data_IF_113139978233
#
_entry.id   IF_113139978233
#
_cell.length_a   1.000
_cell.length_b   1.000
_cell.length_c   1.000
_cell.angle_alpha   90.00
_cell.angle_beta   90.00
_cell.angle_gamma   90.00
#
_symmetry.space_group_name_H-M   'P 1'
#
loop_
_entity.id
_entity.type
_entity.pdbx_description
1 polymer ?
#
# COMPACT_ATOMS: atom_id res chain seq x y z
N UNK A 1 22.31 -7.60 7.69
CA UNK A 1 22.04 -5.97 7.23
C UNK A 1 20.77 -5.34 6.88
N UNK A 2 20.16 -4.48 7.46
CA UNK A 2 18.86 -4.20 7.73
C UNK A 2 18.28 -3.37 5.65
N UNK A 3 17.24 -3.16 5.80
CA UNK A 3 16.60 -2.84 4.79
C UNK A 3 16.66 -1.37 4.86
N UNK A 4 17.35 -0.33 3.49
CA UNK A 4 16.66 0.65 3.51
C UNK A 4 15.79 1.08 3.39
N UNK A 5 15.62 2.59 3.97
CA UNK A 5 13.84 3.02 3.52
C UNK A 5 14.15 4.62 3.93
N UNK A 6 13.24 5.32 2.97
CA UNK A 6 13.15 6.83 2.83
C UNK A 6 12.10 7.21 2.34
N UNK A 7 11.61 8.47 2.60
CA UNK A 7 10.40 9.08 2.28
C UNK A 7 10.44 10.17 2.02
N UNK A 8 9.76 11.49 0.97
CA UNK A 8 9.62 12.19 0.93
C UNK A 8 8.45 12.52 0.03
N UNK A 9 8.01 13.98 0.19
CA UNK A 9 7.07 14.69 -0.44
C UNK A 9 7.39 15.58 -1.35
N UNK A 10 6.33 15.85 -2.31
CA UNK A 10 6.62 17.04 -3.72
C UNK A 10 5.33 17.28 -3.61
N UNK A 11 5.23 18.19 -4.74
CA UNK A 11 3.81 19.10 -4.86
C UNK A 11 2.81 17.96 -4.83
N UNK A 12 2.96 16.78 -5.51
CA UNK A 12 1.31 16.34 -5.52
C UNK A 12 1.80 15.13 -5.48
N UNK A 13 3.13 14.48 -4.77
CA UNK A 13 3.28 12.96 -4.96
C UNK A 13 4.12 12.56 -3.34
N UNK A 14 3.55 11.76 -2.95
CA UNK A 14 4.15 10.86 -1.81
C UNK A 14 5.20 9.80 -2.32
N UNK A 15 6.31 10.19 -2.01
CA UNK A 15 7.51 8.80 -2.25
C UNK A 15 8.06 8.10 -1.59
N UNK A 16 8.10 6.66 -1.28
CA UNK A 16 8.50 5.87 -0.01
C UNK A 16 8.86 4.62 -0.93
N UNK A 17 10.32 4.86 -0.53
CA UNK A 17 10.80 3.53 -0.84
C UNK A 17 11.40 2.93 0.29
N UNK A 18 12.30 1.59 0.09
CA UNK A 18 12.48 0.16 0.98
C UNK A 18 13.18 -0.65 0.24
N UNK A 19 14.42 -1.24 0.35
CA UNK A 19 14.92 -2.23 0.12
C UNK A 19 14.59 -3.51 0.98
N UNK A 20 14.32 -4.79 0.37
CA UNK A 20 14.25 -5.76 1.22
C UNK A 20 15.01 -6.46 0.60
N UNK A 21 15.55 -7.66 1.61
CA UNK A 21 16.72 -8.67 1.31
C UNK A 21 15.86 -10.07 1.08
N UNK A 22 15.25 -9.97 -0.35
CA UNK A 22 14.27 -10.95 -1.04
C UNK A 22 14.59 -10.89 -2.33
N UNK A 23 14.53 -11.87 -3.09
CA UNK A 23 14.59 -11.72 -4.53
C UNK A 23 13.29 -11.10 -5.29
N UNK A 24 13.19 -10.23 -6.22
CA UNK A 24 12.09 -9.91 -6.86
C UNK A 24 10.81 -10.33 -7.30
N UNK A 25 11.01 -11.73 -7.66
CA UNK A 25 9.94 -12.47 -7.77
C UNK A 25 9.28 -12.61 -6.29
N UNK A 26 9.81 -12.88 -5.45
CA UNK A 26 8.88 -12.91 -4.20
C UNK A 26 8.56 -12.04 -3.54
N UNK A 27 9.12 -10.97 -3.73
CA UNK A 27 8.60 -9.31 -3.68
C UNK A 27 7.18 -9.36 -4.31
N UNK A 28 7.67 -9.46 -5.55
CA UNK A 28 6.29 -9.53 -6.25
C UNK A 28 5.04 -10.26 -5.87
N UNK A 29 5.19 -11.06 -5.59
CA UNK A 29 4.62 -12.63 -5.14
C UNK A 29 3.81 -12.12 -3.87
N UNK A 30 4.24 -11.46 -2.88
CA UNK A 30 4.28 -11.28 -1.52
C UNK A 30 2.73 -9.57 -1.83
N UNK A 31 3.14 -9.21 -2.88
CA UNK A 31 2.50 -8.25 -3.05
C UNK A 31 0.79 -8.59 -3.92
N UNK A 32 1.11 -9.14 -4.52
CA UNK A 32 -0.15 -9.73 -5.69
C UNK A 32 -0.97 -10.68 -5.24
N UNK A 33 -0.76 -11.45 -4.56
CA UNK A 33 -1.30 -12.89 -4.22
C UNK A 33 -2.41 -12.60 -2.62
N UNK A 34 -3.50 -12.79 -2.81
CA UNK A 34 -4.28 -12.28 -1.45
C UNK A 34 -3.66 -12.64 -0.33
N UNK A 35 -3.30 -14.04 -0.62
CA UNK A 35 -3.12 -15.21 1.12
C UNK A 35 -2.26 -14.39 1.58
N UNK A 36 -1.09 -13.42 0.81
CA UNK A 36 -0.31 -12.72 0.93
C UNK A 36 -0.27 -11.70 1.95
N UNK A 37 -0.91 -10.62 0.88
CA UNK A 37 -1.67 -9.28 1.20
C UNK A 37 -1.75 -8.78 2.70
N UNK A 38 -3.08 -10.34 3.09
CA UNK A 38 -3.59 -10.23 4.20
C UNK A 38 -2.74 -10.39 5.26
N UNK A 39 -1.47 -11.04 5.10
CA UNK A 39 -0.58 -11.26 6.21
C UNK A 39 0.52 -9.75 6.78
N UNK A 40 0.10 -9.01 5.44
CA UNK A 40 1.32 -7.29 5.99
C UNK A 40 0.40 -6.29 5.58
N UNK A 41 -0.67 -6.44 5.24
CA UNK A 41 -1.37 -4.99 4.54
C UNK A 41 -1.76 -4.26 5.73
N UNK A 42 -1.73 -3.55 6.07
CA UNK A 42 -1.78 -2.22 6.85
C UNK A 42 -0.91 -1.98 8.00
N UNK A 43 -1.02 -0.86 8.71
CA UNK A 43 0.13 -0.67 9.91
C UNK A 43 -0.08 -1.74 10.93
N UNK A 44 1.22 -1.89 11.99
CA UNK A 44 1.22 -2.95 13.10
C UNK A 44 -0.01 -2.62 13.86
N UNK A 45 -0.60 -3.84 14.35
CA UNK A 45 -2.20 -3.67 15.07
C UNK A 45 -3.16 -3.81 14.39
N UNK A 46 -2.91 -3.56 13.09
CA UNK A 46 -4.36 -3.87 11.78
C UNK A 46 -4.36 -4.98 11.57
N UNK A 47 -5.54 -6.07 11.05
CA UNK A 47 -5.67 -7.05 10.19
C UNK A 47 -6.32 -6.65 9.14
N UNK A 48 -5.75 -7.82 7.86
CA UNK A 48 -6.71 -6.95 6.52
C UNK A 48 -7.29 -7.91 6.07
N UNK A 49 -8.44 -7.76 5.16
CA UNK A 49 -9.01 -8.72 4.62
C UNK A 49 -9.67 -8.65 3.36
N UNK A 50 -8.91 -9.51 2.39
CA UNK A 50 -8.58 -9.03 0.75
C UNK A 50 -10.04 -10.10 0.40
N UNK A 51 -11.25 -8.78 -0.05
CA UNK A 51 -12.97 -9.26 -0.22
C UNK A 51 -12.65 -9.72 -1.93
N UNK A 52 -11.94 -8.18 -2.52
CA UNK A 52 -12.13 -8.84 -3.76
C UNK A 52 -10.34 -8.38 -4.43
N UNK A 53 -10.10 -9.25 -5.46
CA UNK A 53 -8.82 -9.12 -6.37
C UNK A 53 -8.90 -9.77 -7.70
N UNK A 54 -9.33 -8.92 -8.05
CA UNK A 54 -9.35 -9.27 -9.76
C UNK A 54 -8.00 -8.66 -10.31
N UNK A 55 -6.83 -9.46 -10.70
CA UNK A 55 -5.40 -9.25 -11.11
C UNK A 55 -4.93 -8.54 -12.22
N UNK A 56 -5.90 -7.66 -12.89
CA UNK A 56 -6.25 -7.42 -14.01
C UNK A 56 -5.72 -5.84 -14.67
N UNK A 57 -5.56 -5.74 -15.76
CA UNK A 57 -5.99 -4.35 -15.94
C UNK A 57 -7.51 -4.04 -16.03
N UNK A 58 -7.79 -3.39 -15.21
CA UNK A 58 -9.15 -2.86 -15.39
C UNK A 58 -10.09 -3.65 -14.24
N UNK A 59 -9.38 -4.51 -13.52
CA UNK A 59 -10.04 -5.19 -12.14
C UNK A 59 -10.21 -4.64 -11.26
N UNK A 60 -10.59 -4.51 -10.69
CA UNK A 60 -10.78 -4.16 -9.11
C UNK A 60 -10.41 -4.89 -7.59
N UNK A 61 -9.73 -3.86 -7.35
CA UNK A 61 -9.01 -4.79 -6.33
C UNK A 61 -9.69 -3.93 -4.24
N UNK A 62 -10.57 -4.96 -3.80
CA UNK A 62 -11.00 -3.95 -2.31
C UNK A 62 -10.63 -5.28 -1.39
N UNK A 63 -10.57 -4.17 -0.36
CA UNK A 63 -10.18 -4.68 0.81
C UNK A 63 -10.84 -4.20 2.56
N UNK A 64 -10.68 -4.76 3.45
CA UNK A 64 -10.97 -4.03 4.69
C UNK A 64 -9.71 -4.15 5.82
N UNK A 65 -9.11 -2.48 6.09
CA UNK A 65 -8.29 -3.03 7.24
C UNK A 65 -9.15 -3.24 8.72
N UNK A 66 -8.58 -3.37 9.46
CA UNK A 66 -9.91 -3.94 10.56
C UNK A 66 -8.47 -3.59 12.14
N UNK A 67 -8.74 -2.41 12.64
CA UNK A 67 -8.36 -2.24 13.70
C UNK A 67 -8.06 -2.59 15.07
N UNK A 68 -7.33 -2.32 15.85
CA UNK A 68 -7.27 -3.14 17.17
C UNK A 68 -8.65 -3.63 18.10
N UNK A 69 -9.03 -2.19 17.94
CA UNK A 69 -11.10 -2.05 17.91
C UNK A 69 -12.17 -2.60 17.43
N UNK A 70 -11.61 -3.18 16.12
CA UNK A 70 -12.36 -3.76 15.81
C UNK A 70 -13.11 -3.32 14.78
N UNK A 71 -12.83 -1.87 14.23
CA UNK A 71 -13.20 -0.67 13.39
C UNK A 71 -12.77 -1.27 12.01
N UNK A 72 -13.46 -1.31 10.85
CA UNK A 72 -13.01 -1.56 9.40
C UNK A 72 -13.33 -0.53 8.96
N UNK A 73 -11.98 -0.29 7.86
CA UNK A 73 -11.84 0.79 7.23
C UNK A 73 -11.71 0.34 5.56
N UNK A 74 -12.91 0.60 4.77
CA UNK A 74 -13.05 -0.38 3.72
C UNK A 74 -11.80 0.47 2.22
N UNK A 75 -11.20 0.04 1.90
CA UNK A 75 -10.37 0.75 0.79
C UNK A 75 -10.65 -0.42 -0.80
N UNK A 76 -10.59 0.57 -1.69
CA UNK A 76 -11.13 -0.32 -3.28
C UNK A 76 -10.05 0.76 -3.50
N UNK A 77 -10.15 0.05 -5.12
CA UNK A 77 -8.89 0.69 -6.81
C UNK A 77 -9.06 -0.27 -7.38
N UNK A 78 -8.67 -0.43 -8.50
CA UNK A 78 -8.81 0.09 -10.03
C UNK A 78 -7.30 -0.04 -10.65
N UNK A 79 -6.75 -1.54 -11.36
CA UNK A 79 -5.97 -1.44 -11.17
C UNK A 79 -5.58 -0.94 -13.10
N UNK A 80 -5.13 -0.30 -13.46
CA UNK A 80 -4.68 0.65 -14.49
C UNK A 80 -3.60 0.50 -15.76
N UNK A 81 -2.68 -0.44 -14.67
CA UNK A 81 -1.49 -0.88 -15.52
C UNK A 81 -0.34 -1.62 -14.42
N UNK A 82 -0.13 -3.40 -15.25
CA UNK A 82 0.82 -4.13 -14.66
C UNK A 82 1.37 -4.44 -15.61
N UNK A 83 2.46 -3.83 -14.90
CA UNK A 83 3.93 -4.78 -16.23
C UNK A 83 4.76 -5.98 -15.03
N UNK A 84 4.32 -6.93 -15.35
CA UNK A 84 5.24 -8.58 -14.34
C UNK A 84 6.02 -8.18 -13.92
N UNK A 85 5.96 -8.43 -12.68
CA UNK A 85 7.38 -8.19 -11.76
C UNK A 85 8.09 -6.80 -11.42
N UNK A 86 7.64 -6.22 -12.49
CA UNK A 86 8.13 -4.28 -12.52
C UNK A 86 7.34 -3.27 -12.09
N UNK A 87 5.86 -3.58 -12.10
CA UNK A 87 5.13 -1.96 -11.89
C UNK A 87 3.72 -2.53 -11.99
N UNK A 88 3.25 -1.53 -10.72
CA UNK A 88 1.82 -1.65 -10.95
C UNK A 88 0.60 -0.28 -10.48
N UNK A 89 0.51 -0.36 -11.43
CA UNK A 89 -0.54 1.42 -11.15
C UNK A 89 -2.03 1.06 -10.59
N UNK A 90 -2.15 1.74 -9.77
CA UNK A 90 -3.85 1.42 -9.18
C UNK A 90 -4.43 2.50 -8.89
N UNK A 91 -5.59 3.16 -8.67
CA UNK A 91 -6.51 3.49 -8.17
C UNK A 91 -6.72 3.14 -6.55
N UNK A 92 -6.53 4.29 -5.86
CA UNK A 92 -6.71 4.35 -4.31
C UNK A 92 -7.67 5.03 -4.07
N UNK A 93 -8.96 4.46 -3.73
CA UNK A 93 -10.08 5.14 -3.15
C UNK A 93 -10.20 4.39 -1.84
N UNK A 94 -11.05 5.27 -0.69
CA UNK A 94 -11.79 5.23 0.42
C UNK A 94 -13.08 4.48 -0.05
N UNK A 95 -13.34 3.03 0.17
CA UNK A 95 -14.77 2.04 0.50
C UNK A 95 -15.52 2.53 0.75
N UNK A 96 -16.80 2.38 0.43
CA UNK A 96 -17.93 2.68 0.69
C UNK A 96 -18.68 2.57 2.14
N UNK A 97 -18.79 3.56 3.13
CA UNK A 97 -19.05 3.58 4.35
C UNK A 97 -17.96 4.27 5.42
N UNK A 98 -16.44 4.52 4.58
CA UNK A 98 -15.33 4.64 5.01
C UNK A 98 -15.29 6.39 5.84
N UNK A 99 -16.48 6.90 5.39
CA UNK A 99 -16.76 8.46 5.57
C UNK A 99 -17.66 8.66 6.62
N UNK A 100 -18.33 7.65 7.59
CA UNK A 100 -19.23 7.16 8.36
C UNK A 100 -18.81 6.82 9.21
N UNK A 101 -17.54 6.28 9.26
CA UNK A 101 -16.77 5.78 10.73
C UNK A 101 -16.42 7.27 11.53
N UNK A 102 -16.57 6.66 12.94
CA UNK A 102 -17.02 7.97 13.78
C UNK A 102 -15.52 8.92 14.18
N UNK A 103 -14.09 7.99 13.53
CA UNK A 103 -12.85 8.57 13.63
C UNK A 103 -12.70 9.65 12.45
N UNK A 104 -13.60 8.99 11.27
CA UNK A 104 -13.72 9.61 9.89
C UNK A 104 -14.42 10.89 9.67
N UNK A 105 -15.47 11.20 10.58
CA UNK A 105 -16.79 11.94 10.08
C UNK A 105 -16.52 13.37 9.83
N UNK A 106 -15.82 13.86 10.52
CA UNK A 106 -15.42 14.95 9.72
C UNK A 106 -14.05 15.56 9.51
N UNK A 107 -13.32 14.37 8.91
CA UNK A 107 -12.29 14.35 8.37
C UNK A 107 -12.51 14.68 6.91
N UNK A 108 -11.66 16.04 6.33
CA UNK A 108 -12.05 15.98 4.83
C UNK A 108 -10.95 15.30 3.67
N UNK A 109 -11.70 14.12 3.80
CA UNK A 109 -10.66 13.06 2.82
C UNK A 109 -10.28 13.60 1.23
N UNK A 110 -8.67 13.53 0.86
CA UNK A 110 -8.07 13.27 0.00
C UNK A 110 -9.06 12.41 -1.05
N UNK A 111 -8.68 12.94 -2.32
CA UNK A 111 -9.37 12.06 -3.50
C UNK A 111 -8.99 12.11 -4.73
N UNK A 112 -9.10 11.27 -5.45
CA UNK A 112 -8.52 10.69 -6.90
C UNK A 112 -7.06 10.41 -6.78
N UNK A 113 -6.67 9.64 -5.73
CA UNK A 113 -5.19 9.14 -5.57
C UNK A 113 -5.03 8.10 -6.46
N UNK A 114 -3.89 7.92 -7.00
CA UNK A 114 -2.92 7.02 -7.69
C UNK A 114 -1.81 5.99 -7.21
N UNK A 115 -1.58 4.71 -7.21
CA UNK A 115 -0.75 4.53 -6.42
C UNK A 115 0.41 3.67 -7.65
N UNK A 116 1.43 3.83 -7.68
CA UNK A 116 2.68 3.51 -8.50
C UNK A 116 3.38 2.07 -7.27
N UNK A 117 3.55 1.21 -8.00
CA UNK A 117 4.20 -0.10 -6.91
C UNK A 117 5.30 -0.22 -8.24
N UNK A 118 6.78 0.33 -8.08
CA UNK A 118 8.13 -0.26 -8.93
C UNK A 118 9.11 -1.32 -8.11
N UNK A 119 9.43 -2.27 -8.92
CA UNK A 119 10.28 -3.26 -8.24
C UNK A 119 11.16 -3.29 -9.04
N UNK A 120 12.39 -2.93 -8.19
CA UNK A 120 13.73 -2.64 -8.89
C UNK A 120 14.16 -3.94 -8.87
N UNK A 121 14.77 -4.39 -9.65
CA UNK A 121 16.16 -6.14 -9.18
C UNK A 121 17.26 -5.40 -8.89
N UNK A 122 17.26 -5.81 -7.56
CA UNK A 122 18.44 -5.59 -7.20
C UNK A 122 19.51 -7.13 -7.01
N UNK A 123 19.36 -8.45 -7.78
CA UNK A 123 19.61 -9.62 -7.62
C UNK A 123 19.03 -10.25 -6.85
N UNK A 124 19.49 -10.58 -5.36
CA UNK A 124 18.95 -11.04 -3.95
C UNK A 124 18.26 -10.09 -3.31
N UNK A 125 18.19 -9.13 -3.53
CA UNK A 125 17.27 -8.12 -2.90
C UNK A 125 16.54 -6.92 -4.08
N UNK A 126 15.63 -6.34 -3.40
CA UNK A 126 14.38 -5.53 -4.09
C UNK A 126 14.66 -4.44 -3.94
N UNK A 127 14.50 -3.26 -4.40
CA UNK A 127 14.40 -1.97 -4.19
C UNK A 127 12.70 -1.73 -4.38
N UNK A 128 11.81 -1.55 -3.58
CA UNK A 128 10.61 -1.45 -3.98
C UNK A 128 10.51 0.22 -4.06
N UNK A 129 9.68 1.18 -4.78
CA UNK A 129 9.42 2.27 -4.65
C UNK A 129 7.75 2.31 -4.52
N UNK A 130 7.07 2.99 -3.79
CA UNK A 130 5.56 3.48 -4.17
C UNK A 130 5.81 5.00 -4.53
N UNK A 131 4.95 5.50 -5.52
CA UNK A 131 4.10 6.53 -5.56
C UNK A 131 3.31 6.73 -5.18
N UNK A 132 2.37 7.62 -4.30
CA UNK A 132 1.23 7.95 -4.27
C UNK A 132 1.36 9.40 -4.86
N UNK A 133 0.17 9.62 -6.01
CA UNK A 133 -0.07 10.52 -6.70
C UNK A 133 -1.60 10.74 -5.80
N UNK A 134 -1.44 12.44 -6.35
CA UNK A 134 -2.98 13.30 -5.53
C UNK A 134 -2.78 14.12 -7.01
N UNK A 135 -4.45 14.81 -7.31
CA UNK A 135 -4.58 15.72 -8.05
C UNK A 135 -3.88 17.12 -8.06
N UNK A 136 -4.22 17.51 -6.36
CA UNK A 136 -3.97 18.45 -5.82
C UNK A 136 -2.81 18.81 -5.06
N UNK A 137 -2.08 19.84 -4.52
CA UNK A 137 -1.07 20.31 -3.36
C UNK A 137 -2.37 19.51 -2.12
N UNK A 138 -3.63 20.21 -2.44
CA UNK A 138 -4.35 20.03 -0.61
C UNK A 138 -4.30 18.81 -0.82
N UNK A 139 -4.87 18.00 -1.88
CA UNK A 139 -5.23 16.49 -1.44
C UNK A 139 -3.94 15.71 -1.15
N UNK A 140 -2.67 15.94 -1.57
CA UNK A 140 -1.54 15.25 -0.89
C UNK A 140 -1.23 16.06 0.53
N UNK A 141 -1.49 17.26 0.59
CA UNK A 141 -0.76 18.04 2.29
C UNK A 141 -2.39 16.89 3.45
N UNK A 142 -3.66 16.81 2.91
CA UNK A 142 -4.87 16.05 3.76
C UNK A 142 -4.51 14.29 3.50
N UNK A 143 -4.05 13.75 2.85
CA UNK A 143 -3.51 12.77 2.90
C UNK A 143 -1.86 12.54 3.94
N UNK A 144 -1.68 13.29 3.65
CA UNK A 144 -0.14 12.76 4.51
C UNK A 144 -0.19 13.73 6.30
N UNK A 145 -1.64 14.02 6.17
CA UNK A 145 -1.86 14.58 7.69
C UNK A 145 -2.31 13.37 8.02
N UNK A 146 -3.21 12.27 7.71
CA UNK A 146 -3.68 11.33 7.33
C UNK A 146 -2.77 10.33 7.82
N UNK A 147 -1.57 10.01 8.24
CA UNK A 147 -0.52 9.40 8.56
C UNK A 147 -0.49 8.67 7.28
N UNK A 148 -0.49 8.81 6.02
CA UNK A 148 0.16 7.96 5.10
C UNK A 148 0.79 7.18 5.14
N UNK A 149 2.03 8.48 5.16
CA UNK A 149 3.51 7.96 5.66
C UNK A 149 3.59 6.80 6.62
N UNK A 150 3.93 7.64 7.66
CA UNK A 150 3.40 6.38 8.91
C UNK A 150 3.36 4.68 8.72
N UNK A 151 2.07 5.40 8.45
CA UNK A 151 0.92 4.24 7.96
C UNK A 151 1.97 2.90 7.03
N UNK A 152 2.27 3.73 6.14
CA UNK A 152 3.02 2.78 4.85
C UNK A 152 4.30 1.90 5.55
N UNK A 153 5.61 2.93 6.31
CA UNK A 153 6.27 2.59 7.32
C UNK A 153 5.83 1.48 7.63
N UNK A 154 4.80 1.65 8.76
CA UNK A 154 4.11 0.25 9.34
C UNK A 154 4.16 -0.80 8.75
N UNK A 155 3.20 -1.07 7.36
CA UNK A 155 2.92 -1.85 6.60
C UNK A 155 4.28 -2.60 6.48
N UNK A 156 5.47 -1.92 5.90
CA UNK A 156 6.76 -1.94 5.06
C UNK A 156 7.01 -3.08 6.38
N UNK A 157 7.72 -2.58 7.50
CA UNK A 157 8.13 -3.50 8.41
C UNK A 157 7.76 -4.70 8.62
N UNK A 158 5.90 -4.85 8.51
CA UNK A 158 5.51 -6.23 8.10
C UNK A 158 6.23 -7.06 7.01
N UNK A 159 6.36 -6.69 5.73
CA UNK A 159 6.57 -7.12 4.70
C UNK A 159 7.80 -7.61 4.79
N UNK A 160 9.22 -6.78 5.72
CA UNK A 160 10.04 -7.23 6.35
C UNK A 160 10.15 -8.32 6.88
N UNK A 161 9.27 -8.51 8.43
CA UNK A 161 9.09 -9.18 9.14
C UNK A 161 8.52 -10.84 8.16
N UNK A 162 7.68 -11.03 7.34
CA UNK A 162 6.42 -11.79 6.41
C UNK A 162 7.89 -12.29 5.16
N UNK A 163 8.59 -11.01 4.86
CA UNK A 163 9.55 -12.16 3.90
C UNK A 163 10.64 -12.95 4.21
N UNK A 164 11.25 -12.27 5.67
CA UNK A 164 12.14 -13.21 6.85
C UNK A 164 11.62 -14.58 7.13
N UNK A 165 10.44 -14.29 7.02
CA UNK A 165 9.30 -15.89 7.45
C UNK A 165 9.31 -16.67 6.29
N UNK A 166 8.80 -16.24 5.73
CA UNK A 166 8.50 -16.98 3.93
C UNK A 166 9.71 -17.69 3.29
N UNK A 167 11.09 -17.43 3.98
CA UNK A 167 12.33 -17.85 3.32
C UNK A 167 13.47 -18.31 4.34
N UNK A 168 12.24 -18.95 5.49
CA UNK A 168 12.99 -19.77 6.22
C UNK A 168 13.13 -21.06 6.21
#
# INVERSE_FOLDING_TARGET
MTATSSSKSTDKEIVITREFEAPRQLVWDVWTQPKHVEKWFGPKGFTTRVDKHDFKVGGESSYIMIGPDGTEYPSKGVFQEIVPIEKIVTTDEFGEGFEEIESMKNIDLPQGMTQTYLFHDLGQRTKLTIIVSHPTVEDREKHEAMGVIDGWNSSLDKVEEYLAEVQK
#
